data_IF_028626831431
#
_entry.id   IF_028626831431
#
_cell.length_a   1.000
_cell.length_b   1.000
_cell.length_c   1.000
_cell.angle_alpha   90.00
_cell.angle_beta   90.00
_cell.angle_gamma   90.00
#
_symmetry.space_group_name_H-M   'P 1'
#
loop_
_entity.id
_entity.type
_entity.pdbx_description
1 polymer ?
#
# COMPACT_ATOMS: atom_id res chain seq x y z
N UNK A 1 -7.78 10.34 -18.03
CA UNK A 1 -8.04 11.87 -17.83
C UNK A 1 -6.80 12.68 -16.81
N UNK A 2 -5.88 11.88 -16.25
CA UNK A 2 -4.98 12.94 -15.17
C UNK A 2 -3.32 12.29 -15.96
N UNK A 3 -3.29 11.58 -17.21
CA UNK A 3 -2.43 11.12 -17.30
C UNK A 3 -1.32 12.69 -18.10
N UNK A 4 -1.65 13.39 -18.58
CA UNK A 4 -1.17 14.60 -18.96
C UNK A 4 -0.87 15.48 -18.16
N UNK A 5 -1.94 15.95 -16.90
CA UNK A 5 -1.67 16.53 -15.70
C UNK A 5 -0.27 16.01 -14.80
N UNK A 6 -0.27 14.52 -14.55
CA UNK A 6 0.40 14.14 -13.57
C UNK A 6 2.07 14.31 -14.71
N UNK A 7 1.87 13.77 -16.00
CA UNK A 7 3.25 14.22 -16.50
C UNK A 7 4.00 15.69 -15.77
N UNK A 8 3.27 16.48 -16.45
CA UNK A 8 3.28 18.12 -16.11
C UNK A 8 3.96 18.22 -14.88
N UNK A 9 3.13 17.79 -13.72
CA UNK A 9 3.83 18.19 -12.25
C UNK A 9 5.00 17.12 -12.05
N UNK A 10 5.51 15.84 -13.02
CA UNK A 10 6.41 15.60 -12.62
C UNK A 10 7.53 16.05 -13.28
N UNK A 11 7.45 16.78 -14.34
CA UNK A 11 8.24 17.55 -14.84
C UNK A 11 8.38 19.21 -14.72
N UNK A 12 7.19 19.41 -13.92
CA UNK A 12 7.53 20.69 -12.63
C UNK A 12 8.14 19.84 -11.67
N UNK A 13 8.13 19.48 -10.99
CA UNK A 13 8.75 18.96 -9.64
C UNK A 13 10.29 18.31 -10.00
N UNK A 14 10.88 18.20 -11.36
CA UNK A 14 11.80 17.68 -11.70
C UNK A 14 12.26 16.08 -11.23
N UNK A 15 11.53 15.27 -11.57
CA UNK A 15 11.42 13.90 -10.62
C UNK A 15 11.79 12.57 -11.72
N UNK A 16 13.13 12.54 -11.73
CA UNK A 16 13.68 11.74 -12.72
C UNK A 16 13.65 10.52 -12.78
N UNK A 17 13.28 9.63 -11.10
CA UNK A 17 12.92 8.79 -11.32
C UNK A 17 11.46 7.40 -12.48
N UNK A 18 10.69 8.52 -12.22
CA UNK A 18 9.48 7.90 -13.14
C UNK A 18 9.52 7.53 -14.31
N UNK A 19 9.47 6.54 -14.28
CA UNK A 19 10.01 5.33 -15.72
C UNK A 19 8.94 5.44 -16.33
N UNK A 20 7.44 5.10 -15.91
CA UNK A 20 6.43 4.80 -16.55
C UNK A 20 5.15 5.43 -16.18
N UNK A 21 4.50 5.78 -16.83
CA UNK A 21 2.69 6.23 -16.12
C UNK A 21 1.30 5.76 -17.10
N UNK A 22 0.95 4.63 -16.62
CA UNK A 22 0.16 4.08 -16.87
C UNK A 22 -1.80 4.07 -16.67
N UNK A 23 -2.63 4.15 -17.59
CA UNK A 23 -4.28 4.49 -17.43
C UNK A 23 -3.90 3.80 -15.95
N UNK A 24 -5.29 4.24 -14.95
CA UNK A 24 -6.24 2.96 -14.16
C UNK A 24 -6.94 2.20 -14.88
N UNK A 25 -7.58 1.27 -13.87
CA UNK A 25 -8.64 0.88 -14.42
C UNK A 25 -9.82 1.07 -13.83
N UNK A 26 -10.86 0.15 -13.73
CA UNK A 26 -12.39 0.12 -13.46
C UNK A 26 -12.09 0.35 -11.99
N UNK A 27 -11.64 -0.36 -11.44
CA UNK A 27 -10.80 -1.21 -9.61
C UNK A 27 -9.57 -0.35 -9.55
N UNK A 28 -9.27 0.07 -7.81
CA UNK A 28 -8.08 -0.18 -7.53
C UNK A 28 -6.99 -0.86 -8.18
N UNK A 29 -7.48 -2.47 -8.13
CA UNK A 29 -6.88 -3.64 -8.33
C UNK A 29 -6.65 -3.76 -9.77
N UNK A 30 -7.30 -3.58 -10.48
CA UNK A 30 -6.98 -3.21 -12.44
C UNK A 30 -6.06 -2.09 -12.42
N UNK A 31 -6.03 -1.00 -11.92
CA UNK A 31 -5.32 0.11 -11.50
C UNK A 31 -3.72 -0.43 -11.52
N UNK A 32 -3.39 -0.93 -10.33
CA UNK A 32 -2.43 -1.90 -9.59
C UNK A 32 -2.34 -2.79 -10.80
N UNK A 33 -3.05 -3.71 -11.37
CA UNK A 33 -2.83 -4.60 -12.55
C UNK A 33 -2.12 -4.16 -13.33
N UNK A 34 -2.67 -2.73 -14.14
CA UNK A 34 -1.86 -2.01 -15.28
C UNK A 34 -0.37 -1.42 -14.58
N UNK A 35 -0.18 -1.21 -13.77
CA UNK A 35 0.80 -0.71 -13.34
C UNK A 35 2.15 -2.09 -13.53
N UNK A 36 1.47 -3.10 -12.54
CA UNK A 36 2.21 -4.00 -12.51
C UNK A 36 2.56 -5.31 -14.09
N UNK A 37 1.79 -4.83 -15.12
CA UNK A 37 2.25 -5.42 -16.10
C UNK A 37 3.17 -4.51 -16.48
N UNK A 38 3.04 -3.42 -17.10
CA UNK A 38 3.73 -2.22 -17.52
C UNK A 38 5.34 -2.58 -16.60
N UNK A 39 5.57 -3.07 -15.18
CA UNK A 39 6.90 -3.09 -14.42
C UNK A 39 7.10 -4.79 -15.28
N UNK A 40 6.62 -5.23 -15.31
CA UNK A 40 7.07 -6.49 -15.98
C UNK A 40 7.20 -6.47 -17.67
N UNK A 41 6.67 -5.99 -18.59
CA UNK A 41 7.00 -5.14 -19.63
C UNK A 41 8.44 -4.12 -20.22
N UNK A 42 8.97 -3.50 -18.62
CA UNK A 42 9.99 -2.86 -18.39
C UNK A 42 11.23 -3.67 -18.11
N UNK A 43 10.83 -4.78 -17.16
CA UNK A 43 11.85 -5.85 -16.86
C UNK A 43 11.30 -7.01 -16.56
N UNK A 44 11.12 -7.42 -18.29
CA UNK A 44 10.83 -8.88 -18.46
C UNK A 44 11.90 -10.02 -17.67
N UNK A 45 13.01 -9.66 -17.62
CA UNK A 45 13.93 -11.04 -17.28
C UNK A 45 14.09 -10.70 -15.85
N UNK A 46 14.02 -9.88 -15.03
CA UNK A 46 14.89 -9.23 -13.67
C UNK A 46 13.72 -9.82 -12.77
N UNK A 47 14.14 -10.47 -11.50
CA UNK A 47 13.86 -10.61 -10.32
C UNK A 47 13.75 -9.28 -9.55
N UNK A 48 12.25 -8.89 -9.71
CA UNK A 48 11.69 -7.44 -9.50
C UNK A 48 10.85 -7.70 -8.38
N UNK A 49 11.49 -7.16 -7.12
CA UNK A 49 10.55 -6.31 -6.02
C UNK A 49 9.52 -5.17 -6.10
N UNK A 50 8.12 -5.25 -5.85
CA UNK A 50 7.57 -4.37 -6.55
C UNK A 50 6.27 -3.83 -4.66
N UNK A 51 6.46 -2.56 -4.69
CA UNK A 51 5.83 -1.93 -3.34
C UNK A 51 4.72 -1.21 -3.97
N UNK A 52 3.52 -1.89 -3.86
CA UNK A 52 2.23 -0.84 -4.21
C UNK A 52 1.79 0.16 -3.19
N UNK A 53 1.88 0.87 -3.48
CA UNK A 53 1.62 2.24 -2.41
C UNK A 53 0.53 3.37 -2.99
N UNK A 54 -0.09 3.72 -2.11
CA UNK A 54 -1.56 4.33 -2.33
C UNK A 54 -0.87 6.16 -2.68
N UNK A 55 -1.03 6.81 -3.76
CA UNK A 55 -0.79 7.99 -3.87
C UNK A 55 -1.26 8.54 -3.21
N UNK A 56 -2.23 8.79 -2.17
CA UNK A 56 -2.65 9.61 -1.35
C UNK A 56 -2.37 9.21 0.31
N UNK A 57 -1.12 8.51 0.35
CA UNK A 57 0.04 8.26 1.64
C UNK A 57 1.09 9.27 1.10
N UNK A 58 0.97 10.52 1.23
CA UNK A 58 2.47 11.04 0.84
C UNK A 58 3.72 10.96 2.26
N UNK A 59 3.44 10.29 3.28
CA UNK A 59 4.24 10.46 4.51
C UNK A 59 4.82 8.89 4.34
N UNK A 60 4.69 7.98 3.79
CA UNK A 60 5.63 6.51 3.73
C UNK A 60 7.65 6.77 4.39
N UNK A 61 8.10 6.66 5.25
CA UNK A 61 9.27 6.56 5.30
C UNK A 61 10.41 6.14 4.83
N UNK A 62 11.71 6.57 4.61
CA UNK A 62 12.78 5.00 4.30
C UNK A 62 12.46 4.09 4.85
N UNK A 63 12.68 4.20 6.06
CA UNK A 63 12.90 2.83 6.60
C UNK A 63 11.81 2.04 6.69
N UNK A 64 10.48 2.68 6.44
CA UNK A 64 9.47 1.35 6.23
C UNK A 64 9.95 0.98 4.81
N UNK A 65 9.79 1.44 3.50
CA UNK A 65 10.28 1.20 2.31
C UNK A 65 11.16 -0.30 2.56
N UNK A 66 13.10 0.11 3.17
CA UNK A 66 13.91 -0.68 3.17
C UNK A 66 13.28 -1.79 3.26
N UNK A 67 12.84 -1.78 4.77
CA UNK A 67 12.29 -2.69 5.58
C UNK A 67 11.15 -4.12 4.47
N UNK A 68 10.14 -3.02 4.18
CA UNK A 68 9.66 -3.96 3.01
C UNK A 68 10.22 -4.74 1.84
N UNK A 69 11.31 -4.02 1.44
CA UNK A 69 12.19 -4.64 0.25
C UNK A 69 12.89 -5.87 1.42
N UNK A 70 13.40 -5.55 2.52
CA UNK A 70 14.41 -6.80 3.05
C UNK A 70 13.15 -8.15 3.10
N UNK A 71 11.93 -7.77 3.72
CA UNK A 71 11.00 -8.63 3.66
C UNK A 71 11.17 -9.45 2.43
N UNK A 72 10.26 -8.42 1.63
CA UNK A 72 10.02 -9.49 0.57
C UNK A 72 11.28 -10.19 -0.03
N UNK A 73 12.42 -9.66 -0.56
CA UNK A 73 14.08 -10.50 -0.39
C UNK A 73 14.10 -12.27 0.36
N UNK A 74 13.93 -11.53 1.97
CA UNK A 74 14.21 -12.74 3.19
C UNK A 74 12.34 -13.68 3.02
N UNK A 75 11.62 -13.31 3.15
CA UNK A 75 10.40 -14.01 2.97
C UNK A 75 9.23 -14.11 2.04
N UNK A 76 9.54 -13.37 1.00
CA UNK A 76 8.55 -13.37 -0.10
C UNK A 76 7.02 -11.97 -0.31
N UNK A 77 7.15 -11.61 1.08
CA UNK A 77 5.77 -10.80 0.95
C UNK A 77 6.17 -9.75 2.15
N UNK A 78 5.73 -8.27 2.39
CA UNK A 78 5.70 -7.57 3.42
C UNK A 78 4.28 -6.64 2.86
N UNK A 79 3.70 -6.70 3.95
CA UNK A 79 2.04 -5.91 4.71
C UNK A 79 3.04 -4.63 5.66
N UNK A 80 2.89 -3.66 5.12
CA UNK A 80 3.15 -2.10 6.43
C UNK A 80 1.84 -2.54 7.02
N UNK A 81 2.17 -2.15 8.13
CA UNK A 81 1.02 -2.34 9.44
C UNK A 81 1.51 -1.64 10.63
N UNK A 82 0.32 -0.84 11.56
CA UNK A 82 0.35 -0.59 12.58
C UNK A 82 -0.45 -1.48 13.50
N UNK A 83 0.12 -1.33 14.97
CA UNK A 83 -0.93 -1.75 16.06
C UNK A 83 -2.13 -1.52 15.59
N UNK A 84 -3.58 -2.15 16.29
CA UNK A 84 -4.62 -1.40 16.39
C UNK A 84 -4.68 -0.53 17.69
N UNK A 85 -4.86 0.83 17.94
CA UNK A 85 -4.95 1.30 19.09
C UNK A 85 -6.29 1.52 19.97
N UNK A 86 -7.20 1.24 18.89
CA UNK A 86 -8.71 1.16 19.17
C UNK A 86 -9.16 -0.39 19.47
N UNK A 87 -10.32 0.03 20.46
CA UNK A 87 -11.22 -1.78 20.69
C UNK A 87 -11.53 -2.11 19.10
N UNK A 88 -11.28 -3.10 18.58
CA UNK A 88 -12.09 -4.01 17.17
C UNK A 88 -12.90 -4.59 17.68
N UNK A 89 -14.45 -4.32 17.66
CA UNK A 89 -15.29 -4.88 17.31
C UNK A 89 -16.10 -5.65 15.79
N UNK A 90 -16.47 -6.63 15.84
CA UNK A 90 -16.75 -7.29 15.00
C UNK A 90 -18.44 -6.92 14.83
N UNK A 91 -19.47 -6.86 14.21
CA UNK A 91 -20.71 -6.76 13.86
C UNK A 91 -21.06 -7.72 12.75
N UNK A 92 -23.08 -8.24 13.65
CA UNK A 92 -23.33 -9.17 12.68
C UNK A 92 -24.66 -8.61 13.03
N UNK A 93 -25.81 -8.37 11.46
CA UNK A 93 -26.67 -7.92 11.57
C UNK A 93 -27.12 -7.19 12.49
N UNK A 94 -26.17 -6.06 12.64
CA UNK A 94 -26.30 -4.34 13.63
C UNK A 94 -25.80 -4.88 14.91
N UNK A 95 -26.08 -5.62 15.09
CA UNK A 95 -25.65 -6.09 16.95
C UNK A 95 -23.56 -6.08 16.97
N UNK A 96 -23.52 -6.38 17.67
CA UNK A 96 -21.89 -6.65 18.37
C UNK A 96 -21.45 -7.73 18.40
N UNK A 97 -21.32 -8.46 17.38
CA UNK A 97 -20.90 -9.92 17.41
C UNK A 97 -19.79 -10.52 18.63
N UNK A 98 -18.38 -10.06 18.37
CA UNK A 98 -17.48 -10.05 18.84
C UNK A 98 -16.48 -9.17 19.24
N UNK A 99 -15.77 -9.00 19.86
CA UNK A 99 -14.65 -8.00 20.43
C UNK A 99 -13.37 -8.96 20.41
N UNK A 100 -12.44 -8.10 19.59
CA UNK A 100 -10.77 -8.61 19.62
C UNK A 100 -10.15 -8.61 20.05
N UNK A 101 -9.02 -9.25 20.36
CA UNK A 101 -7.94 -8.93 21.15
C UNK A 101 -6.87 -8.11 20.72
N UNK A 102 -7.26 -6.62 20.86
CA UNK A 102 -6.40 -5.53 20.17
C UNK A 102 -4.63 -6.16 19.75
N UNK A 103 -4.23 -6.59 21.04
CA UNK A 103 -2.84 -7.34 20.98
C UNK A 103 -2.30 -7.92 19.82
N UNK A 104 -3.45 -8.48 18.92
CA UNK A 104 -3.50 -9.69 18.00
C UNK A 104 -3.74 -8.78 16.82
N UNK A 105 -4.32 -8.01 16.95
CA UNK A 105 -4.91 -6.82 15.54
C UNK A 105 -3.71 -6.09 15.09
N UNK A 106 -3.46 -5.91 13.87
CA UNK A 106 -3.05 -5.22 13.02
C UNK A 106 -3.69 -4.42 11.73
N UNK A 107 -3.55 -2.71 12.23
CA UNK A 107 -3.67 -2.40 10.57
C UNK A 107 -3.01 -2.42 9.40
N UNK A 108 -3.65 -2.83 8.25
CA UNK A 108 -2.98 -2.70 7.23
C UNK A 108 -2.67 -1.28 6.16
N UNK A 109 -1.80 -0.72 6.36
CA UNK A 109 -1.19 0.18 5.08
C UNK A 109 -1.06 -0.06 4.05
N UNK A 110 0.01 1.05 3.20
CA UNK A 110 0.56 0.81 2.12
C UNK A 110 2.31 1.07 2.65
N UNK A 111 3.02 1.15 1.93
CA UNK A 111 2.77 -0.12 0.72
C UNK A 111 2.76 -1.44 1.19
N UNK A 112 2.63 -2.40 0.18
CA UNK A 112 1.92 -3.79 0.32
C UNK A 112 3.10 -4.27 -0.70
N UNK A 113 3.97 -5.49 -0.32
CA UNK A 113 5.09 -5.54 -1.61
C UNK A 113 5.30 -7.07 -1.28
N UNK A 114 5.69 -6.91 -2.71
CA UNK A 114 5.53 -8.48 -3.25
C UNK A 114 6.71 -9.15 -4.09
N UNK A 115 6.99 -10.48 -4.82
CA UNK A 115 7.84 -10.65 -6.06
C UNK A 115 7.00 -9.94 -7.02
N UNK A 116 7.18 -9.28 -8.17
CA UNK A 116 6.53 -8.83 -8.92
C UNK A 116 5.48 -9.92 -9.96
N UNK A 117 6.45 -11.22 -10.58
CA UNK A 117 5.83 -12.32 -10.96
C UNK A 117 5.22 -13.41 -10.11
N UNK A 118 5.03 -12.82 -8.77
CA UNK A 118 4.12 -13.79 -7.75
C UNK A 118 2.58 -12.88 -7.93
N UNK A 119 2.78 -11.72 -7.46
CA UNK A 119 1.91 -10.94 -7.86
C UNK A 119 1.02 -10.77 -9.16
N UNK A 120 1.91 -10.55 -10.13
CA UNK A 120 1.16 -10.78 -11.86
C UNK A 120 0.38 -12.09 -11.63
N UNK A 121 1.18 -13.68 -11.11
CA UNK A 121 0.00 -14.13 -11.52
C UNK A 121 -0.79 -14.72 -10.43
N UNK A 122 -0.85 -13.86 -9.09
CA UNK A 122 -2.17 -14.06 -8.51
C UNK A 122 -3.90 -13.19 -9.52
N UNK A 123 -2.78 -11.88 -9.71
CA UNK A 123 -3.97 -11.16 -10.74
C UNK A 123 -4.79 -11.93 -11.85
N UNK A 124 -3.72 -13.02 -12.52
CA UNK A 124 -4.11 -13.58 -13.85
C UNK A 124 -5.07 -14.33 -13.39
N UNK A 125 -4.72 -15.02 -12.04
CA UNK A 125 -5.55 -16.14 -11.96
C UNK A 125 -7.17 -15.79 -11.31
N UNK A 126 -7.03 -14.67 -10.59
CA UNK A 126 -8.36 -13.71 -10.46
C UNK A 126 -8.89 -13.70 -11.12
N UNK A 127 -8.63 -13.23 -12.27
CA UNK A 127 -9.37 -12.56 -13.71
C UNK A 127 -9.80 -13.73 -13.92
N UNK A 128 -8.78 -14.67 -14.54
CA UNK A 128 -9.58 -16.22 -14.87
C UNK A 128 -10.63 -16.89 -13.89
N UNK A 129 -10.61 -16.98 -13.03
CA UNK A 129 -11.89 -16.72 -12.24
C UNK A 129 -13.48 -15.83 -12.30
N UNK A 130 -13.17 -15.28 -12.60
CA UNK A 130 -13.89 -14.15 -12.24
C UNK A 130 -13.99 -13.44 -11.03
N UNK A 131 -12.83 -13.91 -10.38
CA UNK A 131 -13.36 -12.81 -9.06
C UNK A 131 -12.26 -11.24 -8.76
N UNK A 132 -13.61 -10.55 -8.87
CA UNK A 132 -13.04 -9.07 -8.65
C UNK A 132 -13.42 -8.29 -7.37
N UNK A 133 -13.71 -8.96 -6.39
CA UNK A 133 -14.10 -8.35 -4.97
C UNK A 133 -12.88 -8.30 -3.60
N UNK A 134 -11.81 -8.70 -4.04
CA UNK A 134 -10.92 -8.47 -3.20
C UNK A 134 -10.72 -6.87 -2.65
N UNK A 135 -10.31 -6.88 -1.35
CA UNK A 135 -10.12 -5.63 -0.32
C UNK A 135 -9.14 -4.79 -0.84
N UNK A 136 -7.78 -5.89 -1.05
CA UNK A 136 -6.29 -5.35 -1.61
C UNK A 136 -5.93 -6.31 -1.42
N UNK A 137 -4.23 -5.81 -2.12
CA UNK A 137 -2.97 -7.08 -2.96
C UNK A 137 -3.20 -7.82 -1.46
N UNK A 138 -3.43 -7.71 -0.38
CA UNK A 138 -2.77 -8.86 0.77
C UNK A 138 -3.94 -9.58 0.85
N UNK A 139 -5.00 -9.13 0.68
CA UNK A 139 -6.57 -10.18 1.04
C UNK A 139 -6.62 -11.47 -0.40
N UNK A 140 -5.87 -10.65 -1.42
CA UNK A 140 -5.85 -11.73 -3.04
C UNK A 140 -4.55 -12.46 -2.86
N UNK A 141 -3.90 -11.92 -2.13
CA UNK A 141 -2.58 -13.21 -1.84
C UNK A 141 -2.90 -14.02 -1.09
N UNK A 142 -3.18 -13.80 -0.28
CA UNK A 142 -3.81 -14.83 0.89
C UNK A 142 -4.67 -15.76 0.45
N UNK A 143 -5.73 -15.64 0.00
CA UNK A 143 -6.93 -15.93 -0.81
C UNK A 143 -5.88 -17.25 -1.35
N UNK A 144 -5.19 -16.74 -2.41
CA UNK A 144 -4.08 -17.73 -3.22
C UNK A 144 -3.16 -18.37 -2.12
N UNK A 145 -3.22 -18.40 -1.24
CA UNK A 145 -2.34 -19.21 -0.23
C UNK A 145 -0.53 -18.92 0.03
N UNK A 146 -0.96 -17.62 -0.41
CA UNK A 146 0.57 -16.70 0.18
C UNK A 146 0.84 -16.90 1.40
N UNK A 147 1.67 -16.47 2.20
CA UNK A 147 2.04 -16.03 3.50
C UNK A 147 2.36 -14.67 3.70
N UNK A 148 1.91 -14.09 4.17
CA UNK A 148 1.88 -12.69 4.32
C UNK A 148 2.38 -12.23 5.83
N UNK A 149 3.99 -11.08 5.45
CA UNK A 149 4.10 -11.10 7.14
C UNK A 149 4.28 -9.60 6.93
N UNK A 150 3.88 -9.51 8.34
CA UNK A 150 3.73 -8.07 8.92
C UNK A 150 5.02 -7.09 9.04
N UNK A 151 4.96 -5.85 8.71
CA UNK A 151 6.21 -4.77 8.55
C UNK A 151 5.82 -3.72 9.16
N UNK A 152 6.23 -3.39 10.45
CA UNK A 152 5.94 -2.04 11.22
C UNK A 152 6.26 -0.91 10.88
N UNK A 153 5.14 -0.17 10.30
CA UNK A 153 5.28 1.09 9.42
C UNK A 153 4.84 2.42 10.75
N UNK A 154 5.16 3.44 10.36
CA UNK A 154 4.98 4.66 11.31
C UNK A 154 3.37 5.19 11.15
N UNK A 155 2.60 5.32 11.94
CA UNK A 155 1.30 5.82 12.68
C UNK A 155 1.31 7.40 11.42
N UNK A 156 2.19 8.08 11.32
CA UNK A 156 2.22 9.42 10.52
C UNK A 156 1.55 9.08 8.79
N UNK A 157 2.12 7.78 8.66
CA UNK A 157 1.56 7.04 7.44
C UNK A 157 0.37 6.99 7.05
N UNK A 158 -0.27 7.95 6.84
CA UNK A 158 -1.94 8.24 6.87
C UNK A 158 -1.90 8.33 5.69
N UNK A 159 -3.54 7.67 5.36
CA UNK A 159 -4.69 7.68 4.22
C UNK A 159 -4.88 8.95 4.11
N UNK A 160 -4.74 9.91 2.89
CA UNK A 160 -5.84 11.19 3.36
C UNK A 160 -6.79 10.90 2.32
N UNK A 161 -8.61 11.06 2.68
CA UNK A 161 -9.41 10.51 1.85
C UNK A 161 -10.26 11.25 2.43
N UNK A 162 -10.27 12.40 3.52
CA UNK A 162 -11.16 12.99 4.22
C UNK A 162 -10.57 14.17 4.16
N UNK A 163 -11.34 15.23 5.09
CA UNK A 163 -10.81 16.86 5.12
C UNK A 163 -10.35 16.78 6.55
N UNK A 164 -10.38 15.50 7.86
CA UNK A 164 -9.72 15.37 8.64
C UNK A 164 -8.27 14.85 8.33
N UNK A 165 -8.48 14.17 7.36
CA UNK A 165 -7.02 13.14 7.59
C UNK A 165 -6.12 14.52 6.65
N UNK A 166 -6.57 15.57 6.08
CA UNK A 166 -5.64 17.12 5.52
C UNK A 166 -5.39 17.55 6.31
N UNK A 167 -6.28 17.95 7.69
CA UNK A 167 -5.47 18.52 8.82
C UNK A 167 -4.82 17.76 9.37
N UNK A 168 -5.01 16.94 9.91
CA UNK A 168 -3.49 15.72 10.25
C UNK A 168 -2.72 15.57 9.60
N UNK A 169 -2.66 15.66 7.82
CA UNK A 169 -1.42 15.55 7.77
C UNK A 169 -0.56 17.30 7.82
N UNK A 170 -1.45 17.90 7.65
CA UNK A 170 -0.79 19.42 7.83
C UNK A 170 -0.30 19.85 9.26
N UNK A 171 -0.98 19.56 10.20
CA UNK A 171 -0.02 19.23 11.55
C UNK A 171 1.16 18.34 11.84
N UNK A 172 1.11 17.41 11.16
CA UNK A 172 2.42 16.61 11.26
C UNK A 172 3.69 17.26 10.51
N UNK A 173 3.55 17.93 8.89
CA UNK A 173 4.07 18.54 8.42
C UNK A 173 4.64 19.62 8.88
N UNK A 174 3.81 20.64 9.88
CA UNK A 174 3.97 21.96 10.61
C UNK A 174 5.50 21.39 11.73
N UNK A 175 4.78 20.19 12.41
CA UNK A 175 5.46 19.90 13.44
C UNK A 175 6.99 19.30 13.41
N UNK A 176 6.88 18.86 12.18
CA UNK A 176 8.31 18.58 11.41
C UNK A 176 9.12 19.55 11.15
N UNK A 177 8.36 20.67 10.65
CA UNK A 177 9.13 22.13 10.36
C UNK A 177 9.59 22.83 11.82
N UNK A 178 8.94 22.23 12.60
CA UNK A 178 9.26 23.01 13.89
C UNK A 178 10.09 22.37 14.83
N UNK A 179 10.86 21.36 14.15
CA UNK A 179 11.94 20.17 14.52
C UNK A 179 11.69 19.14 15.43
N UNK A 180 10.20 19.01 15.49
CA UNK A 180 9.41 17.72 16.18
C UNK A 180 9.29 17.88 17.56
N UNK A 181 8.33 17.73 18.26
CA UNK A 181 8.58 17.65 19.64
C UNK A 181 9.56 16.79 20.13
N UNK A 182 10.55 17.14 21.09
CA UNK A 182 11.20 16.42 21.53
C UNK A 182 10.71 15.32 22.53
N UNK A 183 10.55 13.91 22.35
CA UNK A 183 10.22 13.13 23.14
C UNK A 183 11.06 13.12 24.24
N UNK A 184 10.82 13.63 25.28
CA UNK A 184 11.42 13.50 26.99
C UNK A 184 11.47 12.37 27.24
#
# INVERSE_FOLDING_TARGET
EWIDHTKNLIKEAGLQKIVSIVPGGDSALDSQYNGLAEAKRLFPNEEVTVLIHDGVRPLVDKATIERNIESVETKGSAITVTPAIETVMVTDNGSINRILNRSECLMAKAPQSFKLDDILSVHDRAKAEGIHNFIDSASMMMHYGYTLYPVLGETENIKITTPSDYYMFTGIIKNRELGGLQDE
#
